data_IF_960108552463
#
_entry.id   IF_960108552463
#
_cell.length_a   1.000
_cell.length_b   1.000
_cell.length_c   1.000
_cell.angle_alpha   90.00
_cell.angle_beta   90.00
_cell.angle_gamma   90.00
#
_symmetry.space_group_name_H-M   'P 1'
#
loop_
_entity.id
_entity.type
_entity.pdbx_description
1 polymer ?
#
# COMPACT_ATOMS: atom_id res chain seq x y z
N UNK A 1 8.92 -16.60 29.47
CA UNK A 1 7.67 -16.48 28.75
C UNK A 1 7.98 -15.63 27.57
N UNK A 2 8.16 -15.56 26.43
CA UNK A 2 8.32 -14.84 25.38
C UNK A 2 6.95 -14.37 24.99
N UNK A 3 7.12 -12.35 25.14
CA UNK A 3 5.71 -11.92 24.98
C UNK A 3 5.84 -11.72 23.29
N UNK A 4 4.75 -12.26 22.94
CA UNK A 4 4.32 -12.69 21.31
C UNK A 4 3.62 -11.11 21.43
N UNK A 5 4.95 -10.53 20.78
CA UNK A 5 4.36 -8.88 20.59
C UNK A 5 4.03 -9.08 18.81
N UNK A 6 2.82 -8.60 19.26
CA UNK A 6 1.78 -8.80 17.36
C UNK A 6 2.56 -7.33 16.36
N UNK A 7 3.02 -7.88 15.71
CA UNK A 7 3.70 -7.04 14.70
C UNK A 7 2.77 -7.53 13.48
N UNK A 8 2.86 -6.35 12.73
CA UNK A 8 2.28 -6.13 11.02
C UNK A 8 2.99 -5.71 10.38
N UNK A 9 3.26 -5.75 8.85
CA UNK A 9 4.25 -5.31 7.81
C UNK A 9 3.49 -4.93 7.06
N UNK A 10 3.79 -3.95 6.26
CA UNK A 10 3.21 -3.09 5.30
C UNK A 10 4.39 -3.44 3.65
N UNK A 11 3.71 -3.64 2.91
CA UNK A 11 4.61 -4.24 1.75
C UNK A 11 3.50 -3.75 0.04
N UNK A 12 4.01 -3.56 -0.53
CA UNK A 12 3.56 -2.95 -2.10
C UNK A 12 4.91 -2.75 -3.00
N UNK A 13 4.31 -2.16 -3.87
CA UNK A 13 5.10 -2.49 -5.08
C UNK A 13 5.88 -0.65 -4.90
N UNK A 14 6.80 -0.30 -5.80
CA UNK A 14 6.99 1.58 -5.79
C UNK A 14 5.70 2.10 -6.14
N UNK A 15 5.49 3.45 -5.63
CA UNK A 15 4.46 4.01 -5.62
C UNK A 15 3.14 3.52 -5.41
N UNK A 16 3.34 2.60 -4.16
CA UNK A 16 1.71 1.65 -3.97
C UNK A 16 0.95 2.55 -2.75
N UNK A 17 1.18 4.21 -2.29
CA UNK A 17 0.62 5.17 -1.58
C UNK A 17 1.07 4.74 -0.27
N UNK A 18 1.84 4.09 0.13
CA UNK A 18 2.36 3.42 1.50
C UNK A 18 2.90 4.73 2.64
N UNK A 19 3.74 5.88 1.59
CA UNK A 19 4.19 6.69 1.89
C UNK A 19 3.06 7.66 2.52
N UNK A 20 2.25 8.19 1.84
CA UNK A 20 1.18 8.86 1.72
C UNK A 20 -0.21 8.14 2.97
N UNK A 21 0.45 7.07 3.13
CA UNK A 21 -0.85 6.17 4.32
C UNK A 21 -0.05 6.45 5.49
N UNK A 22 1.35 6.13 5.51
CA UNK A 22 1.78 6.42 7.03
C UNK A 22 1.85 7.95 7.25
N UNK A 23 1.63 9.08 6.54
CA UNK A 23 1.66 10.55 6.57
C UNK A 23 0.17 10.56 7.31
N UNK A 24 -0.90 10.35 6.59
CA UNK A 24 -1.97 10.35 6.78
C UNK A 24 -2.34 9.77 8.54
N UNK A 25 -1.53 9.07 8.62
CA UNK A 25 -2.20 7.80 9.83
C UNK A 25 -1.22 8.01 10.98
N UNK A 26 -0.01 8.65 10.70
CA UNK A 26 0.80 9.46 11.52
C UNK A 26 0.04 10.74 12.07
N UNK A 27 -0.48 11.23 11.22
CA UNK A 27 -1.44 12.73 11.30
C UNK A 27 -2.84 12.15 11.63
N UNK A 28 -3.72 11.33 12.21
CA UNK A 28 -4.93 10.59 12.69
C UNK A 28 -4.21 10.49 13.82
N UNK A 29 -2.99 9.49 14.14
CA UNK A 29 -3.06 8.85 15.22
C UNK A 29 -2.27 10.09 16.38
N UNK A 30 -2.08 11.26 16.07
CA UNK A 30 -1.27 12.85 16.47
C UNK A 30 -2.64 13.56 17.04
N UNK A 31 -3.26 14.05 15.94
CA UNK A 31 -4.04 14.95 16.03
C UNK A 31 -6.00 14.75 17.03
N UNK A 32 -5.92 13.08 17.48
CA UNK A 32 -7.07 12.75 18.11
C UNK A 32 -8.76 13.61 17.88
N UNK A 33 -8.97 14.13 16.14
CA UNK A 33 -10.00 14.71 15.90
C UNK A 33 -10.79 13.74 15.31
N UNK A 34 -10.80 12.31 15.27
CA UNK A 34 -11.31 11.48 14.79
C UNK A 34 -10.94 10.30 15.71
N UNK A 35 -12.36 9.66 15.73
CA UNK A 35 -12.42 8.54 16.50
C UNK A 35 -11.64 7.33 15.87
N UNK A 36 -10.40 6.76 16.08
CA UNK A 36 -9.75 5.82 15.62
C UNK A 36 -9.81 4.83 16.91
N UNK A 37 -9.56 3.60 16.30
CA UNK A 37 -10.01 2.30 16.53
C UNK A 37 -8.37 1.49 17.48
N UNK A 38 -7.26 2.69 16.74
CA UNK A 38 -6.11 2.94 17.74
C UNK A 38 -5.36 3.68 17.36
N UNK A 39 -4.34 3.77 19.07
CA UNK A 39 -3.70 5.30 19.73
C UNK A 39 -2.25 4.56 19.57
N UNK A 40 -1.33 6.00 19.61
CA UNK A 40 -0.03 5.82 19.60
C UNK A 40 0.32 5.41 21.10
N UNK A 41 0.86 4.82 20.95
CA UNK A 41 1.97 4.00 22.34
C UNK A 41 2.91 4.44 22.78
N UNK A 42 3.85 4.44 22.02
CA UNK A 42 5.41 4.72 21.55
C UNK A 42 5.81 5.31 20.36
N UNK A 43 6.53 5.96 19.98
CA UNK A 43 7.56 6.44 18.95
C UNK A 43 9.33 6.30 18.92
N UNK A 44 10.08 5.70 18.12
CA UNK A 44 10.97 5.81 18.09
C UNK A 44 11.51 7.28 18.34
N UNK A 45 12.68 7.52 18.18
CA UNK A 45 13.37 9.23 18.50
C UNK A 45 13.75 9.19 17.27
N UNK A 46 14.09 8.23 16.39
CA UNK A 46 14.94 8.45 15.14
C UNK A 46 14.03 8.39 14.06
N UNK A 47 12.38 8.24 14.06
CA UNK A 47 11.51 8.42 13.22
C UNK A 47 10.71 9.85 12.82
N UNK A 48 10.55 10.21 14.07
CA UNK A 48 9.37 11.72 14.49
C UNK A 48 9.77 12.79 13.65
N UNK A 49 11.12 12.90 12.94
CA UNK A 49 11.70 14.16 11.96
C UNK A 49 11.06 13.20 10.74
N UNK A 50 11.03 12.18 10.04
CA UNK A 50 11.04 11.65 8.76
C UNK A 50 9.22 11.75 9.18
N UNK A 51 8.81 11.24 9.94
CA UNK A 51 7.57 11.04 10.09
C UNK A 51 6.50 12.78 9.55
N UNK A 52 7.22 13.59 10.37
CA UNK A 52 6.48 14.74 10.50
C UNK A 52 6.69 15.55 9.14
N UNK A 53 8.05 15.63 8.52
CA UNK A 53 7.96 15.76 7.13
C UNK A 53 7.44 15.80 6.19
N UNK A 54 7.15 14.07 6.43
CA UNK A 54 5.66 13.35 5.34
C UNK A 54 4.43 13.76 5.74
N UNK A 55 4.39 14.30 7.15
CA UNK A 55 2.91 14.50 7.32
C UNK A 55 2.90 16.34 7.30
N UNK A 56 3.73 16.89 7.57
CA UNK A 56 3.59 18.26 7.28
C UNK A 56 3.34 18.22 5.42
N UNK A 57 4.37 17.91 4.40
CA UNK A 57 3.42 17.86 3.15
C UNK A 57 2.48 17.32 3.33
N UNK A 58 2.00 16.03 3.57
CA UNK A 58 0.13 15.90 3.10
C UNK A 58 -0.45 16.90 3.59
N UNK A 59 -0.12 17.82 5.01
CA UNK A 59 -0.95 18.73 5.58
C UNK A 59 -1.17 19.74 4.42
N UNK A 60 0.04 20.19 3.23
CA UNK A 60 -0.05 21.32 3.03
C UNK A 60 -1.18 20.73 1.38
N UNK A 61 -1.47 19.33 1.16
CA UNK A 61 -2.13 18.85 0.15
C UNK A 61 -0.92 18.96 -0.75
N UNK A 62 0.46 18.71 -1.12
CA UNK A 62 1.43 18.35 -1.59
C UNK A 62 2.18 16.68 -1.56
N UNK A 63 2.25 16.35 -2.80
CA UNK A 63 3.25 14.99 -3.29
C UNK A 63 4.20 15.15 -2.68
N UNK A 64 4.10 13.49 -2.31
CA UNK A 64 5.36 13.24 -1.55
C UNK A 64 6.26 12.66 -2.48
N UNK A 65 7.54 13.17 -1.97
CA UNK A 65 8.80 13.20 -2.35
C UNK A 65 8.88 11.35 -3.19
N UNK A 66 8.89 11.31 -4.12
CA UNK A 66 9.43 9.75 -4.67
C UNK A 66 10.99 10.23 -3.74
N UNK A 67 11.33 8.57 -2.56
CA UNK A 67 12.41 8.96 -1.40
C UNK A 67 13.43 8.44 -1.95
N UNK A 68 13.94 8.75 -3.67
CA UNK A 68 15.35 7.93 -4.07
C UNK A 68 16.41 8.46 -3.24
N UNK A 69 16.70 9.06 -2.41
CA UNK A 69 18.24 9.41 -1.16
C UNK A 69 17.90 9.26 0.16
N UNK A 70 16.63 8.96 0.69
CA UNK A 70 17.11 8.89 1.74
C UNK A 70 17.27 7.20 2.52
N UNK A 71 18.38 6.60 2.37
CA UNK A 71 18.58 5.25 2.44
C UNK A 71 17.32 4.38 3.33
N UNK A 72 17.18 3.17 3.12
CA UNK A 72 16.76 2.14 4.15
C UNK A 72 16.12 2.79 5.48
N UNK A 73 15.21 3.47 5.81
CA UNK A 73 14.52 3.65 7.11
C UNK A 73 13.13 2.81 6.77
N UNK A 74 14.05 1.43 7.63
CA UNK A 74 12.44 0.86 8.34
C UNK A 74 11.87 1.50 9.32
N UNK A 75 10.54 2.10 9.17
CA UNK A 75 9.69 2.65 10.20
C UNK A 75 8.59 2.24 11.09
N UNK A 76 9.03 2.08 12.06
CA UNK A 76 7.99 1.15 13.59
C UNK A 76 7.50 1.50 14.37
N UNK A 77 6.10 1.75 14.10
CA UNK A 77 4.99 2.38 14.89
C UNK A 77 4.58 1.55 16.23
N UNK A 78 4.63 2.15 17.63
CA UNK A 78 4.16 1.11 18.25
C UNK A 78 2.54 1.39 18.84
N UNK A 79 1.83 1.06 18.45
CA UNK A 79 -0.11 1.02 18.30
C UNK A 79 -0.46 0.11 19.37
N UNK A 80 -1.46 0.85 19.89
CA UNK A 80 -2.13 0.25 20.72
C UNK A 80 -4.01 0.31 20.53
N UNK A 81 -4.75 -0.70 20.43
CA UNK A 81 -6.37 -0.89 20.64
C UNK A 81 -6.66 -0.48 22.19
N UNK A 82 -8.01 -0.09 22.13
CA UNK A 82 -8.63 0.34 23.33
C UNK A 82 -8.43 -1.08 24.32
N UNK A 83 -8.58 -2.49 23.71
CA UNK A 83 -8.20 -3.66 24.90
C UNK A 83 -6.93 -3.37 25.19
N UNK A 84 -5.59 -2.89 25.09
CA UNK A 84 -4.49 -2.33 25.88
C UNK A 84 -3.54 -3.00 25.11
N UNK A 85 -3.51 -4.47 24.19
CA UNK A 85 -1.92 -4.78 23.68
C UNK A 85 -1.93 -3.93 22.78
N UNK A 86 -0.56 -3.74 22.93
CA UNK A 86 0.57 -3.18 22.25
C UNK A 86 0.99 -3.62 21.25
N UNK A 87 1.07 -3.68 19.93
CA UNK A 87 1.70 -4.40 18.59
C UNK A 87 2.76 -3.32 17.89
N UNK A 88 3.49 -3.54 17.10
CA UNK A 88 4.39 -2.99 16.37
C UNK A 88 3.68 -3.12 14.98
N UNK A 89 3.47 -1.89 14.27
CA UNK A 89 3.29 -1.65 12.64
C UNK A 89 4.48 -1.49 11.70
N UNK A 90 5.22 -2.13 11.07
CA UNK A 90 6.86 -1.42 10.76
C UNK A 90 6.28 -1.41 8.77
N UNK A 91 6.69 -0.33 8.49
CA UNK A 91 7.15 -0.19 6.97
C UNK A 91 8.63 -0.22 6.82
N UNK A 92 8.88 -1.82 6.47
CA UNK A 92 10.46 -1.80 6.13
C UNK A 92 11.12 -1.33 5.13
N UNK A 93 10.55 -0.87 4.06
CA UNK A 93 10.66 0.38 3.11
C UNK A 93 9.44 0.84 2.19
N UNK A 94 9.31 2.42 2.83
CA UNK A 94 7.84 3.01 2.29
C UNK A 94 8.09 3.46 1.00
N UNK A 95 9.12 3.34 0.24
CA UNK A 95 9.33 3.50 -0.88
C UNK A 95 8.67 2.84 -1.92
N UNK A 96 9.00 1.39 -1.43
CA UNK A 96 8.48 0.09 -2.14
C UNK A 96 10.30 -0.63 -2.98
N UNK A 97 10.96 0.18 -2.81
CA UNK A 97 12.44 -0.64 -3.32
C UNK A 97 12.46 -1.90 -3.01
N UNK A 98 11.93 -2.47 -1.59
CA UNK A 98 12.17 -3.76 -0.73
C UNK A 98 11.49 -4.67 -1.57
N UNK A 99 10.52 -4.26 -2.14
CA UNK A 99 9.69 -5.36 -3.06
C UNK A 99 10.40 -4.89 -4.52
N UNK A 100 10.83 -4.15 -4.74
CA UNK A 100 11.27 -4.28 -6.11
C UNK A 100 12.14 -5.15 -6.05
N UNK A 101 13.34 -5.09 -5.30
CA UNK A 101 14.37 -5.70 -4.93
C UNK A 101 14.09 -7.28 -5.01
N UNK A 102 13.08 -7.36 -4.08
CA UNK A 102 12.64 -9.29 -4.44
C UNK A 102 12.43 -9.68 -5.30
N UNK A 103 11.78 -8.84 -6.54
CA UNK A 103 10.81 -9.35 -7.24
C UNK A 103 12.06 -9.57 -8.99
N UNK A 104 12.74 -8.26 -8.67
CA UNK A 104 13.50 -8.05 -9.59
C UNK A 104 14.97 -8.86 -9.58
N UNK A 105 15.47 -8.70 -8.26
CA UNK A 105 16.82 -9.53 -8.41
C UNK A 105 16.62 -10.76 -7.74
N UNK A 106 15.42 -11.09 -6.90
CA UNK A 106 15.38 -12.41 -6.68
C UNK A 106 16.09 -12.47 -5.40
N UNK A 107 16.37 -11.09 -4.37
CA UNK A 107 17.18 -10.84 -3.22
C UNK A 107 16.09 -10.32 -2.28
N UNK A 108 16.31 -11.21 -1.05
CA UNK A 108 15.43 -10.26 0.03
C UNK A 108 16.75 -9.99 1.28
N UNK A 109 16.79 -8.84 1.86
CA UNK A 109 17.74 -8.55 2.60
C UNK A 109 17.19 -8.85 3.95
N UNK A 110 18.06 -8.85 4.87
CA UNK A 110 17.58 -10.24 6.14
C UNK A 110 16.75 -8.70 6.90
N UNK A 111 16.96 -7.73 6.94
CA UNK A 111 16.03 -6.73 7.46
C UNK A 111 14.10 -6.72 7.04
N UNK A 112 14.34 -6.82 5.82
CA UNK A 112 13.14 -7.14 5.30
C UNK A 112 12.25 -8.40 5.61
N UNK A 113 13.40 -9.87 5.68
CA UNK A 113 13.05 -11.09 5.64
C UNK A 113 12.50 -10.89 7.14
N UNK A 114 12.93 -10.57 7.98
CA UNK A 114 12.40 -10.31 9.92
C UNK A 114 11.60 -9.48 9.99
N UNK A 115 11.19 -8.29 9.07
CA UNK A 115 9.90 -7.41 9.23
C UNK A 115 9.04 -8.37 8.26
N UNK A 116 9.22 -8.96 7.48
CA UNK A 116 8.19 -10.04 6.72
C UNK A 116 7.66 -11.60 7.35
N UNK A 117 8.20 -12.03 8.55
CA UNK A 117 7.98 -12.87 9.05
C UNK A 117 6.86 -12.63 10.48
N UNK A 118 6.00 -12.13 10.06
CA UNK A 118 4.75 -12.17 10.90
C UNK A 118 3.16 -12.04 10.63
N UNK A 119 2.32 -12.69 11.10
CA UNK A 119 1.26 -12.80 10.77
C UNK A 119 0.06 -11.42 10.46
N UNK A 120 0.27 -10.69 10.58
CA UNK A 120 -0.28 -9.50 9.91
C UNK A 120 0.14 -8.81 8.81
N UNK A 121 -0.43 -8.80 7.54
CA UNK A 121 0.20 -8.07 6.37
C UNK A 121 -0.40 -7.46 5.25
N UNK A 122 -0.06 -5.83 5.70
CA UNK A 122 -1.30 -4.77 4.48
C UNK A 122 -0.50 -4.72 2.95
N UNK A 123 -1.28 -4.99 1.99
CA UNK A 123 -0.70 -5.34 1.30
C UNK A 123 -1.15 -4.32 0.10
N UNK A 124 -0.92 -3.10 -0.14
CA UNK A 124 -0.44 -1.74 -1.08
C UNK A 124 -0.65 -1.81 -2.57
N UNK A 125 -1.86 -2.03 -3.46
CA UNK A 125 -1.82 -1.93 -4.64
C UNK A 125 -2.36 -0.44 -5.05
N UNK A 126 -2.03 0.56 -5.91
CA UNK A 126 -2.53 1.21 -6.14
C UNK A 126 -3.13 1.30 -6.93
N UNK A 127 -4.39 1.81 -6.78
CA UNK A 127 -5.79 1.33 -7.83
C UNK A 127 -5.83 1.87 -9.45
N UNK A 128 -5.36 2.83 -9.46
CA UNK A 128 -4.96 3.87 -10.80
C UNK A 128 -3.71 3.27 -11.49
N UNK A 129 -3.13 2.88 -10.99
CA UNK A 129 -1.42 2.65 -11.56
C UNK A 129 -1.16 1.08 -11.94
N UNK A 130 -2.25 -0.18 -11.86
CA UNK A 130 -1.81 -1.41 -12.02
C UNK A 130 -1.68 -1.34 -13.44
N UNK A 131 -0.26 -2.33 -13.88
CA UNK A 131 0.03 -2.79 -15.40
C UNK A 131 -0.60 -3.88 -15.35
N UNK A 132 -1.85 -3.78 -16.50
CA UNK A 132 -2.61 -4.92 -17.28
C UNK A 132 -1.09 -5.53 -18.27
N UNK A 133 -2.17 -7.29 -18.23
CA UNK A 133 -1.08 -7.75 -19.12
C UNK A 133 -1.49 -7.16 -20.66
N UNK A 134 -0.59 -7.07 -21.61
CA UNK A 134 -0.84 -6.46 -22.86
C UNK A 134 -1.31 -8.21 -24.06
N UNK A 135 -1.38 -7.64 -24.97
CA UNK A 135 -2.13 -8.64 -26.12
C UNK A 135 -1.42 -8.48 -27.15
N UNK A 136 -0.81 -9.59 -27.76
CA UNK A 136 -0.66 -9.15 -28.90
C UNK A 136 -1.43 -8.69 -29.98
N UNK A 137 -2.56 -9.50 -30.07
CA UNK A 137 -3.18 -8.69 -31.06
C UNK A 137 -3.10 -7.03 -30.55
N UNK A 138 -3.56 -6.54 -29.55
CA UNK A 138 -3.84 -5.41 -29.71
C UNK A 138 -2.60 -4.31 -29.54
N UNK A 139 -1.43 -5.13 -29.46
CA UNK A 139 -0.26 -4.32 -29.69
C UNK A 139 0.20 -4.22 -31.04
N UNK A 140 -0.45 -5.07 -31.94
CA UNK A 140 -0.08 -5.36 -33.38
C UNK A 140 -1.52 -4.29 -34.22
N UNK A 141 -2.44 -4.17 -33.79
CA UNK A 141 -3.32 -2.98 -34.15
C UNK A 141 -3.08 -2.11 -33.97
N UNK A 142 -2.52 -1.64 -32.69
CA UNK A 142 -2.29 -0.13 -32.77
C UNK A 142 -0.48 0.16 -33.47
N UNK A 143 0.27 -1.00 -33.61
CA UNK A 143 1.43 -0.83 -34.49
C UNK A 143 0.50 -0.54 -35.84
N UNK A 144 -0.19 -1.18 -36.41
CA UNK A 144 -0.86 -0.88 -37.57
C UNK A 144 -0.81 0.79 -38.23
N UNK A 145 -2.26 1.00 -37.14
CA UNK A 145 -2.83 2.27 -36.78
C UNK A 145 -1.87 3.60 -36.55
N UNK A 146 -0.69 3.03 -35.87
CA UNK A 146 0.19 4.41 -36.06
C UNK A 146 1.26 4.29 -37.17
N UNK A 147 1.21 3.34 -38.03
CA UNK A 147 2.06 3.26 -39.13
C UNK A 147 3.53 2.56 -38.83
N UNK A 148 3.90 2.37 -37.66
CA UNK A 148 4.66 1.56 -37.24
C UNK A 148 5.54 0.81 -37.45
N UNK A 149 6.63 0.62 -38.57
CA UNK A 149 7.19 -0.38 -39.44
C UNK A 149 8.04 -1.27 -38.44
N UNK A 150 7.84 -2.36 -37.75
CA UNK A 150 7.68 -3.33 -37.05
C UNK A 150 9.07 -4.30 -37.51
N UNK A 151 10.31 -3.45 -36.77
CA UNK A 151 11.34 -3.77 -36.86
C UNK A 151 12.81 -3.37 -36.31
N UNK A 152 13.61 -4.48 -36.04
CA UNK A 152 14.67 -3.70 -34.81
C UNK A 152 14.74 -5.72 -34.14
N UNK A 153 16.09 -5.35 -33.15
CA UNK A 153 16.22 -6.35 -32.55
C UNK A 153 15.08 -6.46 -31.27
N UNK A 154 14.90 -7.57 -30.91
CA UNK A 154 14.02 -7.95 -29.20
C UNK A 154 14.87 -7.13 -29.12
N UNK A 155 13.73 -6.25 -27.91
CA UNK A 155 14.30 -5.88 -26.65
C UNK A 155 14.31 -7.32 -25.16
N UNK A 156 15.42 -7.39 -24.67
CA UNK A 156 15.18 -8.46 -23.64
C UNK A 156 14.38 -8.01 -22.26
N UNK A 157 13.53 -8.94 -22.43
CA UNK A 157 12.68 -8.71 -21.55
C UNK A 157 13.02 -8.48 -19.77
N UNK A 158 12.35 -7.43 -18.98
CA UNK A 158 12.85 -7.22 -18.13
C UNK A 158 12.02 -7.70 -16.60
N UNK A 159 12.39 -8.30 -15.63
CA UNK A 159 11.26 -8.51 -14.70
C UNK A 159 10.00 -7.32 -14.25
N UNK A 160 10.61 -5.96 -14.27
CA UNK A 160 9.70 -5.05 -14.05
C UNK A 160 8.75 -4.63 -14.99
N UNK A 161 9.00 -5.09 -16.24
CA UNK A 161 7.90 -5.54 -17.14
C UNK A 161 6.69 -6.18 -17.27
N UNK A 162 6.62 -6.67 -15.71
CA UNK A 162 5.65 -8.21 -15.88
C UNK A 162 4.17 -7.24 -15.30
N UNK A 163 3.44 -7.92 -15.86
CA UNK A 163 2.11 -7.30 -15.18
C UNK A 163 1.73 -7.27 -13.75
N UNK A 164 1.71 -6.52 -12.98
CA UNK A 164 0.97 -6.02 -11.42
C UNK A 164 0.99 -7.42 -10.49
N UNK A 165 -0.66 -7.91 -10.81
CA UNK A 165 -0.97 -8.99 -10.73
C UNK A 165 0.24 -10.12 -10.64
N UNK A 166 0.94 -10.26 -11.56
CA UNK A 166 1.88 -11.29 -11.57
C UNK A 166 3.50 -11.22 -10.06
N UNK A 167 3.65 -9.98 -10.36
CA UNK A 167 4.57 -9.43 -9.46
C UNK A 167 4.04 -9.73 -7.81
N UNK A 168 2.65 -9.73 -7.80
CA UNK A 168 1.77 -9.59 -6.44
C UNK A 168 1.67 -10.74 -6.04
N UNK A 169 1.24 -12.07 -6.97
CA UNK A 169 1.04 -13.71 -6.73
C UNK A 169 2.73 -14.26 -6.19
N UNK A 170 3.53 -13.58 -6.94
CA UNK A 170 4.80 -14.31 -6.75
C UNK A 170 5.11 -13.69 -5.36
N UNK A 171 5.40 -12.47 -4.58
CA UNK A 171 6.08 -12.56 -3.42
C UNK A 171 4.38 -12.74 -2.31
N UNK A 172 3.09 -13.38 -2.64
CA UNK A 172 2.59 -13.81 -1.59
C UNK A 172 2.90 -15.44 -1.56
N UNK A 173 3.60 -15.70 -2.44
CA UNK A 173 3.83 -17.34 -2.34
C UNK A 173 5.09 -16.96 -1.96
N UNK A 174 6.14 -16.30 -1.72
CA UNK A 174 7.17 -16.43 -1.32
C UNK A 174 6.62 -16.10 0.49
N UNK A 175 6.00 -15.51 0.64
CA UNK A 175 5.16 -15.52 2.35
C UNK A 175 4.75 -16.70 2.40
N UNK A 176 4.67 -17.48 1.92
CA UNK A 176 4.30 -18.99 2.34
C UNK A 176 5.42 -20.62 1.90
N UNK A 177 6.81 -19.24 1.68
CA UNK A 177 7.88 -20.91 1.70
C UNK A 177 8.70 -19.48 2.98
N UNK A 178 9.78 -21.06 3.33
CA UNK A 178 10.64 -20.66 4.22
C UNK A 178 11.77 -19.60 3.21
N UNK A 179 12.36 -18.67 4.35
CA UNK A 179 12.47 -18.75 5.49
C UNK A 179 11.26 -17.79 5.87
N UNK A 180 10.03 -16.97 5.21
CA UNK A 180 9.12 -16.10 5.50
C UNK A 180 8.17 -17.09 5.79
N UNK A 181 7.97 -18.10 5.73
CA UNK A 181 6.73 -18.71 6.25
C UNK A 181 6.41 -19.07 7.61
N UNK A 182 5.34 -18.20 8.32
CA UNK A 182 5.24 -18.32 9.94
C UNK A 182 3.85 -18.57 10.19
N UNK A 183 3.41 -19.69 9.55
CA UNK A 183 1.56 -20.16 9.40
C UNK A 183 0.41 -19.64 9.29
N UNK A 184 -0.24 -19.56 9.24
CA UNK A 184 -1.40 -18.99 9.03
C UNK A 184 -1.77 -17.03 8.92
N UNK A 185 -1.99 -16.18 8.21
CA UNK A 185 -1.81 -14.78 8.18
C UNK A 185 -2.91 -14.51 7.78
N UNK A 186 -3.42 -13.19 8.13
CA UNK A 186 -4.35 -11.89 7.84
C UNK A 186 -3.79 -11.10 7.41
N UNK A 187 -4.28 -10.71 5.69
CA UNK A 187 -4.02 -10.07 4.70
C UNK A 187 -5.17 -8.73 4.58
N UNK A 188 -4.66 -7.71 4.77
CA UNK A 188 -5.79 -6.80 4.15
C UNK A 188 -4.81 -5.82 2.58
N UNK A 189 -5.77 -6.29 1.99
CA UNK A 189 -5.61 -5.56 0.13
C UNK A 189 -5.75 -4.14 0.80
N UNK A 190 -5.01 -3.17 -0.02
CA UNK A 190 -5.56 -1.97 0.33
C UNK A 190 -5.09 -1.14 -1.01
N UNK A 191 -6.35 -1.36 -1.66
CA UNK A 191 -6.41 -0.38 -2.55
C UNK A 191 -6.18 1.14 -2.67
N UNK A 192 -5.03 1.30 -2.85
CA UNK A 192 -4.84 3.19 -2.64
C UNK A 192 -5.22 3.91 -3.94
N UNK A 193 -5.46 5.49 -3.29
CA UNK A 193 -6.18 5.91 -4.56
C UNK A 193 -7.54 5.71 -4.93
N UNK A 194 -8.13 5.23 -4.11
CA UNK A 194 -9.38 4.70 -4.27
C UNK A 194 -10.38 5.72 -4.94
N UNK A 195 -10.01 7.08 -4.64
CA UNK A 195 -10.95 8.07 -5.13
C UNK A 195 -10.72 8.49 -6.86
N UNK A 196 -9.83 7.54 -7.46
CA UNK A 196 -9.78 7.94 -8.73
C UNK A 196 -10.47 6.74 -9.86
N UNK A 197 -10.42 5.18 -8.90
CA UNK A 197 -11.38 4.37 -9.47
C UNK A 197 -12.72 3.98 -9.07
N UNK A 198 -13.06 4.65 -7.69
CA UNK A 198 -14.45 4.59 -7.20
C UNK A 198 -15.38 5.00 -8.53
N UNK A 199 -16.21 4.29 -9.17
CA UNK A 199 -17.64 4.58 -9.69
C UNK A 199 -18.75 4.12 -8.76
N UNK A 200 -19.68 4.67 -9.29
CA UNK A 200 -21.10 4.65 -8.74
C UNK A 200 -21.21 3.14 -7.91
N UNK A 201 -20.68 2.81 -7.03
CA UNK A 201 -21.38 1.71 -6.54
C UNK A 201 -20.32 0.10 -6.55
N UNK A 202 -19.13 0.21 -7.49
CA UNK A 202 -18.49 -0.60 -6.88
C UNK A 202 -17.65 -1.05 -5.99
N UNK A 203 -17.37 -2.12 -5.29
CA UNK A 203 -16.96 -2.31 -3.80
C UNK A 203 -15.23 -2.54 -4.70
N UNK A 204 -14.54 -2.44 -2.80
CA UNK A 204 -13.11 -2.86 -3.59
C UNK A 204 -13.02 -4.34 -3.69
N UNK A 205 -13.41 -4.98 -3.35
CA UNK A 205 -13.39 -6.54 -3.41
C UNK A 205 -14.06 -6.54 -5.06
N UNK A 206 -14.65 -6.39 -5.91
CA UNK A 206 -15.57 -6.42 -7.44
C UNK A 206 -14.67 -5.96 -7.96
N UNK A 207 -13.58 -4.54 -7.91
CA UNK A 207 -12.97 -4.04 -8.32
C UNK A 207 -11.48 -4.77 -8.72
N UNK A 208 -10.82 -5.16 -7.45
CA UNK A 208 -10.01 -6.68 -7.28
C UNK A 208 -10.39 -7.38 -8.05
N UNK A 209 -11.37 -7.97 -8.41
CA UNK A 209 -11.90 -9.16 -8.75
C UNK A 209 -11.89 -9.13 -10.28
N UNK A 210 -12.20 -7.61 -10.95
CA UNK A 210 -12.32 -7.15 -12.74
C UNK A 210 -10.85 -6.83 -13.22
N UNK A 211 -10.49 -6.42 -12.14
CA UNK A 211 -9.30 -5.46 -12.79
C UNK A 211 -7.33 -6.28 -12.42
N UNK A 212 -7.80 -7.48 -11.66
CA UNK A 212 -6.26 -7.63 -10.80
C UNK A 212 -7.27 -9.26 -11.40
N UNK A 213 -7.57 -10.02 -12.07
CA UNK A 213 -8.05 -11.50 -11.66
C UNK A 213 -7.34 -12.66 -11.13
N UNK A 214 -5.61 -12.90 -11.91
CA UNK A 214 -4.94 -13.94 -11.45
C UNK A 214 -4.79 -13.51 -9.89
N UNK A 215 -4.90 -12.04 -9.32
CA UNK A 215 -4.47 -12.07 -8.07
C UNK A 215 -6.08 -12.52 -7.07
N UNK A 216 -6.81 -12.15 -7.61
CA UNK A 216 -8.48 -12.35 -6.95
C UNK A 216 -8.31 -13.91 -6.38
N UNK A 217 -8.54 -14.76 -7.80
CA UNK A 217 -8.08 -16.36 -8.06
C UNK A 217 -7.17 -16.58 -7.02
N UNK A 218 -6.13 -16.28 -6.84
CA UNK A 218 -4.76 -16.53 -6.36
C UNK A 218 -5.11 -16.19 -4.97
N UNK A 219 -5.71 -15.04 -4.64
CA UNK A 219 -5.90 -14.95 -3.00
C UNK A 219 -7.75 -15.84 -2.23
N UNK A 220 -8.34 -16.33 -3.25
CA UNK A 220 -9.45 -17.19 -2.65
C UNK A 220 -8.94 -18.77 -2.72
N UNK A 221 -7.92 -18.87 -3.45
CA UNK A 221 -7.21 -20.55 -3.22
C UNK A 221 -6.12 -20.68 -3.52
N UNK A 222 -5.17 -19.95 -3.52
CA UNK A 222 -3.84 -20.04 -3.86
C UNK A 222 -3.41 -19.87 -2.55
N UNK A 223 -3.47 -19.42 -1.25
CA UNK A 223 -2.86 -19.09 -0.11
C UNK A 223 -3.71 -20.34 0.87
N UNK A 224 -2.52 -20.70 1.96
CA UNK A 224 -2.36 -21.92 2.66
C UNK A 224 -3.28 -21.60 3.93
N UNK A 225 -3.75 -23.02 4.19
CA UNK A 225 -4.63 -23.09 5.48
C UNK A 225 -4.86 -21.78 6.35
N UNK A 226 -6.01 -21.42 6.74
CA UNK A 226 -6.23 -20.71 7.61
C UNK A 226 -5.20 -19.12 7.63
N UNK A 227 -5.46 -19.16 6.31
CA UNK A 227 -5.17 -17.67 6.04
C UNK A 227 -6.61 -16.55 5.59
N UNK A 228 -6.69 -15.46 6.10
CA UNK A 228 -7.89 -14.39 6.54
C UNK A 228 -7.33 -13.40 5.62
N UNK A 229 -8.54 -12.76 4.52
CA UNK A 229 -7.74 -12.00 3.72
C UNK A 229 -9.42 -11.14 3.81
N UNK A 230 -9.37 -9.83 3.80
CA UNK A 230 -10.02 -8.17 3.54
C UNK A 230 -9.61 -7.33 2.71
N UNK A 231 -10.54 -7.04 1.38
CA UNK A 231 -10.41 -5.89 0.86
C UNK A 231 -10.75 -4.40 1.58
N UNK A 232 -9.72 -3.67 1.31
CA UNK A 232 -9.81 -2.00 1.35
C UNK A 232 -9.94 -1.26 0.51
N UNK A 233 -10.86 -0.04 -0.12
CA UNK A 233 -10.59 1.26 -0.58
C UNK A 233 -9.81 2.13 -0.34
N UNK A 234 -9.15 3.23 -0.32
CA UNK A 234 -8.56 3.78 0.62
C UNK A 234 -7.97 4.68 -0.39
N UNK A 235 -8.25 6.05 -0.01
CA UNK A 235 -8.05 7.56 -0.31
C UNK A 235 -7.64 7.97 1.00
N UNK A 236 -6.08 7.99 1.04
CA UNK A 236 -5.71 8.65 1.89
C UNK A 236 -5.22 10.22 1.81
N UNK A 237 -5.56 10.36 0.87
CA UNK A 237 -5.87 11.90 0.55
C UNK A 237 -7.02 12.65 -0.15
N UNK A 238 -7.63 11.62 -0.45
CA UNK A 238 -9.05 12.24 -1.41
C UNK A 238 -8.90 12.60 -2.19
N UNK A 239 -7.81 13.43 -2.86
CA UNK A 239 -7.94 13.87 -4.13
C UNK A 239 -6.63 14.31 -4.77
N UNK A 240 -5.91 14.76 -5.52
CA UNK A 240 -4.86 14.98 -6.87
C UNK A 240 -3.99 15.93 -5.74
N UNK A 241 -3.14 16.17 -5.00
CA UNK A 241 -2.39 17.01 -4.69
C UNK A 241 -0.86 17.74 -5.47
N UNK A 242 -1.17 18.84 -4.90
CA UNK A 242 0.55 19.87 -5.62
C UNK A 242 1.78 18.95 -6.21
N UNK A 243 2.03 19.27 -7.55
CA UNK A 243 3.41 18.48 -7.37
C UNK A 243 4.64 19.73 -7.33
N UNK A 244 5.66 19.29 -6.63
CA UNK A 244 6.77 20.50 -6.58
C UNK A 244 7.44 21.25 -7.43
N UNK A 245 7.65 22.73 -7.47
CA UNK A 245 7.22 23.03 -8.80
C UNK A 245 6.86 23.42 -9.93
N UNK A 246 5.03 22.70 -9.53
CA UNK A 246 3.84 22.84 -10.28
C UNK A 246 3.33 23.65 -9.77
N UNK A 247 1.96 24.02 -10.98
CA UNK A 247 1.32 24.81 -10.79
C UNK A 247 -0.24 24.36 -9.79
N UNK A 248 -0.42 25.34 -8.71
CA UNK A 248 -1.02 25.40 -8.13
C UNK A 248 -2.47 24.30 -8.68
N UNK A 249 -3.28 23.37 -7.99
CA UNK A 249 -3.78 22.45 -8.18
C UNK A 249 -5.20 22.98 -7.67
N UNK A 250 -6.50 22.82 -8.36
CA UNK A 250 -7.81 23.92 -7.59
C UNK A 250 -7.95 22.32 -6.37
N UNK A 251 -8.08 21.06 -6.73
CA UNK A 251 -7.95 19.74 -5.90
C UNK A 251 -7.03 19.99 -4.29
N UNK A 252 -6.29 20.52 -4.31
CA UNK A 252 -5.13 20.23 -3.56
C UNK A 252 -5.24 21.74 -2.63
N UNK A 253 -5.74 22.68 -3.62
CA UNK A 253 -6.73 24.05 -3.05
C UNK A 253 -7.88 23.51 -1.84
N UNK A 254 -9.11 22.76 -2.34
CA UNK A 254 -10.06 22.24 -1.91
C UNK A 254 -9.66 21.68 -0.80
N UNK A 255 -8.52 20.95 -0.86
CA UNK A 255 -8.40 20.06 0.22
C UNK A 255 -7.87 20.55 1.40
N UNK A 256 -6.40 21.38 1.07
CA UNK A 256 -6.03 22.84 2.15
C UNK A 256 -7.94 23.09 2.88
N UNK A 257 -8.27 23.90 2.28
CA UNK A 257 -9.75 24.19 3.11
C UNK A 257 -10.70 23.25 4.23
N UNK A 258 -10.29 22.12 4.31
CA UNK A 258 -10.86 21.20 4.76
C UNK A 258 -10.63 21.10 6.66
N UNK A 259 -11.11 21.72 7.51
CA UNK A 259 -11.07 22.15 8.71
C UNK A 259 -10.51 21.21 8.90
N UNK A 260 -10.68 19.98 9.56
CA UNK A 260 -10.24 18.62 9.76
C UNK A 260 -9.17 17.60 8.75
N UNK A 261 -8.41 17.83 8.73
CA UNK A 261 -7.33 17.05 7.55
C UNK A 261 -8.06 16.09 7.78
N UNK A 262 -8.00 15.17 8.74
CA UNK A 262 -8.40 13.73 8.62
C UNK A 262 -9.57 13.23 7.97
N UNK A 263 -10.59 14.36 7.78
CA UNK A 263 -11.69 14.08 6.54
C UNK A 263 -11.32 13.59 5.36
N UNK A 264 -10.56 14.24 4.81
CA UNK A 264 -9.79 14.16 3.71
C UNK A 264 -9.43 12.43 3.26
N UNK A 265 -9.76 11.82 4.36
CA UNK A 265 -9.12 10.44 4.11
C UNK A 265 -10.69 9.55 4.10
N UNK A 266 -10.57 8.43 2.88
CA UNK A 266 -11.89 7.95 2.74
C UNK A 266 -11.49 6.20 2.80
N UNK A 267 -12.01 5.35 4.18
CA UNK A 267 -11.75 4.14 3.84
C UNK A 267 -13.08 3.16 3.49
N UNK A 268 -13.24 2.56 2.59
CA UNK A 268 -14.38 1.95 2.28
C UNK A 268 -13.94 0.00 2.48
N UNK A 269 -14.71 -0.63 2.80
CA UNK A 269 -14.87 -2.08 3.38
C UNK A 269 -15.70 -2.48 3.16
N UNK A 270 -16.25 -3.56 2.04
CA UNK A 270 -17.92 -3.81 1.91
C UNK A 270 -18.54 -2.76 1.39
N UNK A 271 -19.32 -2.42 2.40
CA UNK A 271 -20.61 -1.54 1.91
C UNK A 271 -20.67 -0.18 3.24
N UNK A 272 -19.57 -0.66 4.12
CA UNK A 272 -18.71 0.87 5.08
C UNK A 272 -18.09 1.17 4.45
N UNK A 273 -18.30 3.18 4.96
CA UNK A 273 -17.47 4.10 4.76
C UNK A 273 -17.03 4.55 5.81
N UNK A 274 -15.74 4.94 6.36
CA UNK A 274 -15.22 5.75 7.33
C UNK A 274 -14.20 6.37 7.02
N UNK A 275 -13.44 7.33 8.07
CA UNK A 275 -12.25 8.22 8.16
C UNK A 275 -11.15 7.80 8.54
N UNK A 276 -11.48 6.21 9.26
CA UNK A 276 -10.53 5.99 10.10
C UNK A 276 -9.67 4.77 9.17
N UNK A 277 -8.13 5.81 9.23
CA UNK A 277 -7.06 4.86 8.22
C UNK A 277 -6.72 3.39 9.85
N UNK A 278 -6.95 4.20 10.83
CA UNK A 278 -6.40 2.80 11.68
C UNK A 278 -7.01 1.57 11.58
N UNK A 279 -8.21 1.53 10.46
CA UNK A 279 -9.18 0.28 10.41
C UNK A 279 -8.96 -1.04 9.84
N UNK A 280 -8.23 -0.96 8.62
CA UNK A 280 -7.27 -2.29 8.05
C UNK A 280 -6.08 -2.51 8.90
N UNK A 281 -5.53 -1.94 9.49
CA UNK A 281 -4.38 -2.17 10.35
C UNK A 281 -5.22 -3.31 11.99
N UNK A 282 -6.37 -2.32 12.64
CA UNK A 282 -6.71 -3.03 13.44
C UNK A 282 -7.62 -4.46 13.54
N UNK A 283 -7.96 -4.43 12.01
CA UNK A 283 -8.92 -6.00 10.85
C UNK A 283 -7.56 -6.48 11.40
N UNK A 284 -6.44 -6.70 11.33
CA UNK A 284 -4.77 -7.55 11.18
C UNK A 284 -4.67 -8.45 12.55
N UNK A 285 -5.52 -7.84 13.58
CA UNK A 285 -5.13 -8.03 14.99
C UNK A 285 -6.17 -9.28 15.70
N UNK A 286 -7.34 -9.69 15.09
CA UNK A 286 -8.36 -10.57 15.36
C UNK A 286 -9.55 -10.66 15.15
#
# INVERSE_FOLDING_TARGET
MVMSNKSIVALGLPASGKTTFLAALWHLLTNEKVNGHLSLAKLEAGEAAHLRSIASRWLQAKNQDRTFHSGNKTVKLSLKPASGEIFELTFPDIAGEAFAQMWEMRECPSDVAEALQTNGVLLFIHADKIRVPGWIADDLAQSQDLGVVIGGDPTPWKPQSSPTQVQLVDILQCLQLPPLYVGPRRLAVILSAWDKVENDGVSPERFLKLNLPLLYQYLEGGLGEGWKMRVFGVSAQGADYDREGGEPNADAERMREIEVPSHRIRVVAKDAESHDLTEPVYWLLG
#
